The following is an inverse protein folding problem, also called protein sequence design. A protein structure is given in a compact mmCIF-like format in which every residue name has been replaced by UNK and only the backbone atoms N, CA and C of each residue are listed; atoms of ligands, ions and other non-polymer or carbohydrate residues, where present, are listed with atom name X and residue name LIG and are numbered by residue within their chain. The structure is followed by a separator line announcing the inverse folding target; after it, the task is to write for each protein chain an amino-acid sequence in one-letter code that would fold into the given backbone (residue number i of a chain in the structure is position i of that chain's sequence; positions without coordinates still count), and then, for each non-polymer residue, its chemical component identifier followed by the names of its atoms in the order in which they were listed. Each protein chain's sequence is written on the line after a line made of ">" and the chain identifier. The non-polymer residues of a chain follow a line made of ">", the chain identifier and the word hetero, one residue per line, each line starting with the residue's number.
data_IF_834388095828
#
_entry.id   IF_834388095828
#
_cell.length_a   1.000
_cell.length_b   1.000
_cell.length_c   1.000
_cell.angle_alpha   90.00
_cell.angle_beta   90.00
_cell.angle_gamma   90.00
#
_symmetry.space_group_name_H-M   'P 1'
#
loop_
_entity.id
_entity.type
_entity.pdbx_description
1 polymer ?
#
# COMPACT_ATOMS: atom_id res chain seq x y z
N UNK A 1 -21.78 -3.38 -7.54
CA UNK A 1 -20.46 -2.96 -6.98
C UNK A 1 -20.99 -2.00 -5.34
N UNK A 2 -20.40 -2.13 -4.52
CA UNK A 2 -20.31 -0.75 -3.65
C UNK A 2 -19.44 0.43 -4.12
N UNK A 3 -18.19 -0.19 -4.97
CA UNK A 3 -17.43 0.58 -5.38
C UNK A 3 -17.49 1.48 -6.59
N UNK A 4 -18.71 0.63 -7.23
CA UNK A 4 -19.38 1.59 -8.64
C UNK A 4 -20.28 2.63 -8.39
N UNK A 5 -20.68 2.33 -7.20
CA UNK A 5 -21.80 3.57 -6.42
C UNK A 5 -21.34 5.02 -6.25
N UNK A 6 -20.01 4.23 -5.28
CA UNK A 6 -19.00 5.69 -4.31
C UNK A 6 -18.36 6.22 -5.58
N UNK A 7 -18.03 5.66 -6.83
CA UNK A 7 -17.20 6.15 -7.57
C UNK A 7 -17.75 6.88 -9.13
N UNK A 8 -19.27 6.82 -8.76
CA UNK A 8 -20.38 7.17 -9.76
C UNK A 8 -20.48 8.60 -8.81
N UNK A 9 -20.45 8.83 -7.44
CA UNK A 9 -21.14 9.78 -6.78
C UNK A 9 -19.86 10.81 -6.87
N UNK A 10 -18.17 10.29 -6.56
CA UNK A 10 -17.20 11.52 -7.19
C UNK A 10 -17.63 12.00 -8.73
N UNK A 11 -17.65 11.44 -9.24
CA UNK A 11 -17.57 11.92 -10.55
C UNK A 11 -18.77 12.73 -10.64
N UNK A 12 -19.69 12.85 -10.10
CA UNK A 12 -20.80 13.55 -10.30
C UNK A 12 -20.50 15.16 -9.28
N UNK A 13 -19.46 14.71 -8.28
CA UNK A 13 -19.01 15.73 -7.46
C UNK A 13 -18.99 17.22 -7.90
N UNK A 14 -19.92 18.33 -8.03
CA UNK A 14 -19.08 19.28 -8.47
C UNK A 14 -18.05 20.51 -7.80
N UNK A 15 -17.54 19.84 -6.28
CA UNK A 15 -17.00 20.44 -5.23
C UNK A 15 -15.39 20.09 -5.52
N UNK A 16 -15.06 18.43 -6.00
CA UNK A 16 -14.08 18.24 -6.34
C UNK A 16 -13.19 19.11 -7.31
N UNK A 17 -11.79 19.30 -6.89
CA UNK A 17 -10.72 19.83 -8.09
C UNK A 17 -11.14 19.32 -9.44
N UNK A 18 -10.49 20.03 -10.15
CA UNK A 18 -10.14 19.35 -11.63
C UNK A 18 -9.51 18.08 -11.66
N UNK A 19 -8.07 18.30 -10.37
CA UNK A 19 -7.17 17.18 -10.84
C UNK A 19 -7.66 15.88 -10.49
N UNK A 20 -8.82 15.77 -9.25
CA UNK A 20 -9.22 14.55 -8.55
C UNK A 20 -10.24 13.87 -9.53
N UNK A 21 -11.04 15.24 -10.16
CA UNK A 21 -12.01 14.81 -11.03
C UNK A 21 -11.13 13.95 -12.77
N UNK A 22 -10.18 14.55 -12.59
CA UNK A 22 -9.26 13.52 -14.26
C UNK A 22 -9.14 12.20 -13.60
N UNK A 23 -7.90 12.22 -12.23
CA UNK A 23 -7.74 10.88 -11.65
C UNK A 23 -8.78 9.84 -11.75
N UNK A 24 -10.36 10.25 -11.02
CA UNK A 24 -11.18 9.16 -10.70
C UNK A 24 -11.72 8.93 -12.43
N UNK A 25 -11.48 10.13 -13.13
CA UNK A 25 -12.79 9.32 -14.79
C UNK A 25 -11.09 8.56 -15.50
N UNK A 26 -10.12 8.54 -14.92
CA UNK A 26 -8.84 7.67 -15.30
C UNK A 26 -9.30 6.54 -15.02
N UNK A 27 -9.63 6.32 -13.45
CA UNK A 27 -10.21 5.12 -12.68
C UNK A 27 -10.81 4.17 -13.23
N UNK A 28 -11.94 5.07 -13.74
CA UNK A 28 -13.35 4.56 -13.78
C UNK A 28 -12.88 3.69 -15.39
N UNK A 29 -12.21 4.46 -15.97
CA UNK A 29 -11.75 4.09 -17.46
C UNK A 29 -10.79 2.67 -17.29
N UNK A 30 -10.40 2.52 -16.53
CA UNK A 30 -9.49 1.64 -16.56
C UNK A 30 -7.98 1.97 -16.57
N UNK A 31 -7.16 3.31 -16.25
CA UNK A 31 -6.11 3.77 -16.93
C UNK A 31 -5.18 4.25 -15.94
N UNK A 32 -4.40 4.10 -16.66
CA UNK A 32 -2.80 4.01 -15.63
C UNK A 32 -3.17 5.52 -15.10
N UNK A 33 -2.70 5.49 -13.56
CA UNK A 33 -2.31 7.17 -13.45
C UNK A 33 -0.82 7.42 -13.41
N UNK A 34 -0.28 8.15 -14.09
CA UNK A 34 1.26 8.85 -13.57
C UNK A 34 1.72 9.13 -12.52
N UNK A 35 3.15 9.65 -12.56
CA UNK A 35 3.74 10.08 -11.47
C UNK A 35 3.78 11.23 -10.76
N UNK A 36 3.04 11.93 -11.42
CA UNK A 36 2.97 13.53 -10.61
C UNK A 36 1.20 13.41 -10.08
N UNK A 37 0.38 12.94 -10.85
CA UNK A 37 -0.99 12.40 -10.31
C UNK A 37 -0.83 11.82 -9.10
N UNK A 38 0.13 10.36 -8.99
CA UNK A 38 0.43 9.85 -7.90
C UNK A 38 1.50 10.82 -6.80
N UNK A 39 2.11 11.65 -6.67
CA UNK A 39 2.46 12.72 -5.85
C UNK A 39 1.40 13.50 -5.31
N UNK A 40 0.08 14.02 -6.58
CA UNK A 40 -1.39 14.68 -6.22
C UNK A 40 -2.03 13.96 -5.13
N UNK A 41 -2.12 12.90 -5.29
CA UNK A 41 -2.88 11.72 -4.21
C UNK A 41 -2.16 11.37 -3.13
N UNK A 42 -1.19 11.47 -2.85
CA UNK A 42 0.16 11.86 -1.79
C UNK A 42 -0.58 12.87 -0.71
N UNK A 43 -0.45 14.15 -1.65
CA UNK A 43 -0.45 15.40 -0.91
C UNK A 43 -1.77 15.56 -0.67
N UNK A 44 -2.96 15.42 -1.29
CA UNK A 44 -4.08 16.21 -1.70
C UNK A 44 -5.49 15.12 -1.30
N UNK A 45 -4.91 14.03 -1.66
CA UNK A 45 -6.16 12.82 -1.64
C UNK A 45 -6.41 12.65 -0.48
N UNK A 46 -7.71 13.19 -0.26
CA UNK A 46 -8.69 12.75 1.53
C UNK A 46 -8.75 11.31 1.06
N UNK A 47 -9.17 10.47 2.49
CA UNK A 47 -9.00 9.03 2.85
C UNK A 47 -10.23 8.52 2.48
N UNK A 48 -11.31 9.60 2.03
CA UNK A 48 -12.56 8.90 1.91
C UNK A 48 -12.74 8.81 0.25
N UNK A 49 -12.02 9.64 -0.95
CA UNK A 49 -12.12 9.87 -1.91
C UNK A 49 -10.92 8.53 -2.60
N UNK A 50 -9.58 8.56 -1.55
CA UNK A 50 -8.94 7.73 -2.26
C UNK A 50 -9.76 6.15 -1.78
N UNK A 51 -10.21 6.04 -0.91
CA UNK A 51 -10.78 4.94 -0.31
C UNK A 51 -11.60 4.01 -1.35
N UNK A 52 -12.69 5.14 -2.07
CA UNK A 52 -13.52 4.89 -3.17
C UNK A 52 -12.84 4.57 -4.14
N UNK A 53 -11.52 5.44 -5.18
CA UNK A 53 -11.16 4.90 -5.94
C UNK A 53 -10.46 3.35 -5.96
N UNK A 54 -9.89 3.35 -4.41
CA UNK A 54 -9.13 2.11 -4.08
C UNK A 54 -9.98 0.77 -4.58
N UNK A 55 -11.06 1.14 -3.82
CA UNK A 55 -11.98 -0.10 -3.19
C UNK A 55 -12.71 -0.43 -4.50
N UNK A 56 -13.38 0.65 -5.72
CA UNK A 56 -13.58 0.25 -6.79
C UNK A 56 -12.72 -0.84 -7.70
N UNK A 57 -11.71 -0.10 -7.79
CA UNK A 57 -10.50 -1.69 -8.76
C UNK A 57 -10.13 -2.57 -7.46
N UNK A 58 -10.28 -2.54 -6.50
CA UNK A 58 -10.47 -3.78 -5.64
C UNK A 58 -11.19 -4.86 -5.80
N UNK A 59 -12.51 -4.51 -5.92
CA UNK A 59 -13.81 -5.48 -6.27
C UNK A 59 -13.74 -5.21 -7.81
N UNK A 60 -13.48 -4.63 -8.78
CA UNK A 60 -13.17 -5.54 -10.21
C UNK A 60 -12.67 -6.31 -10.15
N UNK A 61 -11.28 -6.66 -9.27
CA UNK A 61 -10.24 -7.08 -9.63
C UNK A 61 -10.79 -8.58 -8.89
N UNK A 62 -11.02 -8.39 -7.73
CA UNK A 62 -11.38 -9.39 -6.80
C UNK A 62 -12.43 -9.55 -6.52
N UNK A 63 -13.89 -8.92 -6.33
CA UNK A 63 -15.25 -9.22 -5.66
C UNK A 63 -15.27 -8.78 -4.03
N UNK A 64 -15.38 -9.76 -3.41
CA UNK A 64 -15.42 -9.38 -2.23
C UNK A 64 -14.62 -10.39 -1.25
N UNK A 65 -13.74 -11.38 -2.20
CA UNK A 65 -12.87 -12.19 -1.80
C UNK A 65 -11.91 -11.58 -1.36
N UNK A 66 -11.20 -12.22 0.07
CA UNK A 66 -10.30 -11.96 0.91
C UNK A 66 -9.36 -13.46 0.66
N UNK A 67 -7.73 -13.09 0.46
CA UNK A 67 -7.15 -14.54 0.11
C UNK A 67 -6.04 -14.42 1.79
N UNK A 68 -5.86 -15.64 1.81
CA UNK A 68 -4.88 -15.98 2.76
C UNK A 68 -4.05 -17.49 2.55
N UNK A 69 -3.25 -17.62 3.20
CA UNK A 69 -2.26 -18.74 3.11
C UNK A 69 -1.85 -19.20 4.47
N UNK A 70 -1.47 -20.47 4.24
CA UNK A 70 -0.53 -21.14 5.87
C UNK A 70 0.60 -21.49 5.01
N UNK A 71 1.57 -20.43 6.21
CA UNK A 71 2.59 -20.72 5.83
C UNK A 71 3.43 -20.39 7.33
N UNK A 72 5.07 -20.44 7.31
CA UNK A 72 5.40 -20.67 8.80
C UNK A 72 6.94 -19.83 8.33
N UNK A 73 8.08 -19.35 8.91
CA UNK A 73 9.02 -18.63 9.06
C UNK A 73 10.16 -19.56 9.77
N UNK A 74 11.34 -19.80 9.88
CA UNK A 74 12.44 -19.85 10.08
C UNK A 74 13.00 -18.62 10.27
N UNK A 75 14.01 -18.18 11.19
CA UNK A 75 14.72 -17.10 11.08
C UNK A 75 16.14 -17.78 11.76
N UNK A 76 17.22 -18.31 11.32
CA UNK A 76 18.30 -18.88 11.48
C UNK A 76 18.90 -17.72 12.25
N UNK A 77 19.15 -16.68 11.99
CA UNK A 77 20.11 -16.13 12.82
C UNK A 77 19.08 -14.34 13.20
N UNK A 78 19.39 -13.51 14.24
CA UNK A 78 19.07 -12.27 13.89
C UNK A 78 20.68 -10.91 13.85
N UNK A 79 21.76 -11.78 13.45
CA UNK A 79 22.91 -11.01 13.06
C UNK A 79 22.53 -10.78 11.56
N UNK A 80 23.23 -9.20 11.24
CA UNK A 80 23.34 -8.80 10.00
C UNK A 80 24.65 -8.44 9.57
N UNK A 81 25.36 -8.25 8.33
CA UNK A 81 26.63 -7.90 8.15
C UNK A 81 26.22 -6.37 7.86
N UNK A 82 24.83 -6.20 7.32
CA UNK A 82 24.28 -4.89 6.72
C UNK A 82 24.11 -4.00 7.96
N UNK A 83 23.98 -2.79 7.99
CA UNK A 83 23.48 -1.13 8.89
C UNK A 83 22.53 -0.78 8.33
N UNK A 84 21.44 -1.47 7.89
CA UNK A 84 20.00 -0.58 8.09
C UNK A 84 19.22 -0.05 9.00
N UNK A 85 19.21 1.29 8.62
CA UNK A 85 19.11 1.85 9.95
C UNK A 85 17.25 2.15 10.27
N UNK A 86 16.58 1.31 9.59
CA UNK A 86 14.87 1.19 10.19
C UNK A 86 14.98 -0.63 10.72
N UNK A 87 16.29 -1.48 10.35
CA UNK A 87 15.97 -2.74 10.93
C UNK A 87 16.76 -2.63 12.46
N UNK A 88 15.93 -3.72 13.42
CA UNK A 88 16.25 -4.16 14.91
C UNK A 88 17.84 -5.11 14.58
N UNK A 89 17.68 -5.63 13.70
CA UNK A 89 19.00 -7.16 12.84
C UNK A 89 19.69 -6.04 12.51
N UNK A 90 19.65 -4.81 12.64
CA UNK A 90 21.25 -4.06 12.19
C UNK A 90 22.32 -3.97 13.48
N UNK A 91 22.52 -5.40 13.73
CA UNK A 91 23.13 -6.39 14.83
C UNK A 91 24.41 -6.46 14.23
N UNK A 92 25.34 -5.72 13.72
CA UNK A 92 26.91 -6.36 13.12
C UNK A 92 27.57 -7.04 13.94
N UNK A 93 28.41 -8.49 13.45
CA UNK A 93 28.97 -9.31 13.76
C UNK A 93 29.46 -8.99 15.22
N UNK A 94 29.91 -7.80 15.33
CA UNK A 94 30.69 -7.53 16.29
C UNK A 94 29.96 -7.42 17.62
N UNK A 95 28.53 -8.19 17.55
CA UNK A 95 27.67 -7.62 18.47
C UNK A 95 26.91 -8.83 19.10
N UNK A 96 27.66 -10.40 18.57
CA UNK A 96 27.44 -11.47 19.01
C UNK A 96 27.32 -11.96 20.05
N UNK A 97 28.08 -11.21 21.29
CA UNK A 97 28.00 -11.15 22.40
C UNK A 97 26.86 -11.03 22.80
N UNK A 98 26.14 -9.59 22.50
CA UNK A 98 24.46 -9.58 23.23
C UNK A 98 24.04 -10.45 23.27
N UNK A 99 23.17 -10.57 24.89
CA UNK A 99 22.44 -11.66 25.50
C UNK A 99 21.31 -12.14 24.15
N UNK A 100 20.83 -11.07 23.63
CA UNK A 100 19.67 -10.95 22.24
C UNK A 100 20.22 -11.29 21.31
N UNK A 101 20.99 -11.78 21.10
CA UNK A 101 21.49 -12.18 19.31
C UNK A 101 22.07 -13.59 19.26
N UNK A 102 21.47 -14.49 18.42
CA UNK A 102 21.67 -15.77 18.35
C UNK A 102 22.26 -15.88 16.76
N UNK A 103 22.88 -17.03 16.37
CA UNK A 103 23.05 -17.74 15.30
C UNK A 103 22.74 -19.20 15.31
N UNK A 104 21.86 -20.04 15.02
CA UNK A 104 21.42 -21.15 14.88
C UNK A 104 23.14 -21.71 14.01
N UNK A 105 23.52 -22.94 14.82
CA UNK A 105 24.62 -23.45 14.21
C UNK A 105 24.39 -25.30 14.27
#
# INVERSE_FOLDING_TARGET
>A
MRGTAQLDILLQNKDLSADHLHIARKVADGQRIDFEEGVFLFEHGDLSYLGALANFIREQKNGDNTYFNRNFHIEPTNLCVYDCKFCSYSRLIKQRSDESAWAYS
#
